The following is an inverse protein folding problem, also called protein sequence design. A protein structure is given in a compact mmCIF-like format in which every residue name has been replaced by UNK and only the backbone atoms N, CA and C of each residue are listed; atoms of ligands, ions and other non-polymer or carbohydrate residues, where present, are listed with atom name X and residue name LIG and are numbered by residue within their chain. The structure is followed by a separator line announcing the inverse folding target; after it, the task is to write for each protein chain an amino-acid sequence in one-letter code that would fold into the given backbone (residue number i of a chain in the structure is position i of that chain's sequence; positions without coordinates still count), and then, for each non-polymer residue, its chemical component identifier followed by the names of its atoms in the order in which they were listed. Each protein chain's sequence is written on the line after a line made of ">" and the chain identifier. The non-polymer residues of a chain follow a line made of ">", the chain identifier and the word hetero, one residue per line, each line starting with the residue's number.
data_IF_461909399379
#
_entry.id   IF_461909399379
#
_cell.length_a   1.000
_cell.length_b   1.000
_cell.length_c   1.000
_cell.angle_alpha   90.00
_cell.angle_beta   90.00
_cell.angle_gamma   90.00
#
_symmetry.space_group_name_H-M   'P 1'
#
loop_
_entity.id
_entity.type
_entity.pdbx_description
1 polymer ?
#
# COMPACT_ATOMS: atom_id res chain seq x y z
N UNK A 1 9.07 -14.29 21.71
CA UNK A 1 8.57 -14.50 20.41
C UNK A 1 8.81 -13.09 19.21
N UNK A 2 8.45 -12.24 20.39
CA UNK A 2 8.61 -10.70 19.29
C UNK A 2 10.32 -10.75 18.42
N UNK A 3 11.44 -11.21 19.26
CA UNK A 3 12.70 -11.07 19.53
C UNK A 3 12.62 -12.27 18.27
N UNK A 4 12.45 -13.29 17.73
CA UNK A 4 12.48 -14.34 16.97
C UNK A 4 11.84 -14.00 15.76
N UNK A 5 10.50 -13.06 15.88
CA UNK A 5 9.92 -12.57 14.94
C UNK A 5 11.00 -11.78 13.72
N UNK A 6 11.64 -10.71 14.54
CA UNK A 6 12.48 -9.71 14.36
C UNK A 6 13.43 -10.33 13.68
N UNK A 7 14.17 -11.53 14.39
CA UNK A 7 15.34 -12.09 13.65
C UNK A 7 15.10 -12.31 12.39
N UNK A 8 13.94 -13.31 11.72
CA UNK A 8 13.05 -14.00 10.49
C UNK A 8 13.45 -12.90 9.62
N UNK A 9 12.35 -11.51 10.23
CA UNK A 9 12.10 -10.60 9.49
C UNK A 9 13.65 -9.42 9.01
N UNK A 10 14.86 -9.74 10.10
CA UNK A 10 15.82 -9.05 9.70
C UNK A 10 16.79 -9.83 8.32
N UNK A 11 16.49 -11.12 8.22
CA UNK A 11 16.54 -12.13 7.54
C UNK A 11 16.19 -11.75 6.00
N UNK A 12 15.04 -11.91 5.90
CA UNK A 12 13.85 -11.70 5.08
C UNK A 12 14.11 -10.09 4.58
N UNK A 13 14.03 -8.97 5.10
CA UNK A 13 13.95 -7.65 4.43
C UNK A 13 15.61 -6.97 4.80
N UNK A 14 16.48 -7.74 5.32
CA UNK A 14 17.97 -7.22 5.59
C UNK A 14 18.51 -7.33 4.03
N UNK A 15 18.54 -7.83 2.84
CA UNK A 15 18.61 -8.30 1.70
C UNK A 15 17.80 -9.16 0.37
N UNK A 16 17.19 -9.87 0.86
CA UNK A 16 16.54 -11.81 -0.45
C UNK A 16 15.19 -10.77 -0.83
N UNK A 17 14.60 -10.32 -0.12
CA UNK A 17 13.41 -9.48 -0.41
C UNK A 17 13.84 -8.00 -1.05
N UNK A 18 14.74 -7.15 -0.79
CA UNK A 18 14.71 -6.29 -1.47
C UNK A 18 15.58 -6.21 -2.50
N UNK A 19 16.10 -7.27 -3.01
CA UNK A 19 17.16 -7.67 -4.06
C UNK A 19 16.07 -8.07 -5.11
N UNK A 20 14.88 -9.17 -4.37
CA UNK A 20 13.77 -9.57 -5.48
C UNK A 20 12.99 -8.26 -5.98
N UNK A 21 12.52 -7.29 -5.09
CA UNK A 21 11.83 -6.56 -5.27
C UNK A 21 11.80 -5.43 -5.98
N UNK A 22 13.25 -5.12 -5.64
CA UNK A 22 14.16 -3.89 -6.87
C UNK A 22 14.80 -4.36 -8.01
N UNK A 23 15.13 -5.67 -7.87
CA UNK A 23 15.46 -6.62 -9.17
C UNK A 23 14.76 -6.60 -10.16
N UNK A 24 13.52 -7.22 -9.76
CA UNK A 24 12.38 -7.23 -10.48
C UNK A 24 11.56 -5.98 -10.94
N UNK A 25 11.64 -4.82 -10.18
CA UNK A 25 11.34 -4.02 -10.81
C UNK A 25 12.21 -2.91 -11.73
N UNK A 26 13.42 -3.26 -11.39
CA UNK A 26 14.35 -3.08 -12.76
C UNK A 26 14.63 -3.85 -13.71
N UNK A 27 14.33 -5.41 -13.57
CA UNK A 27 13.97 -6.37 -14.46
C UNK A 27 12.91 -5.36 -15.69
N UNK A 28 11.43 -5.56 -15.25
CA UNK A 28 10.11 -4.58 -15.69
C UNK A 28 10.46 -3.61 -16.23
N UNK A 29 11.33 -2.76 -15.35
CA UNK A 29 11.66 -1.26 -16.00
C UNK A 29 12.18 -1.00 -17.66
N UNK A 30 13.42 -2.17 -16.96
CA UNK A 30 14.19 -2.52 -18.54
C UNK A 30 13.26 -2.97 -19.86
N UNK A 31 13.15 -4.17 -19.66
CA UNK A 31 12.20 -4.76 -20.86
C UNK A 31 10.78 -4.13 -21.10
N UNK A 32 9.80 -3.27 -20.36
CA UNK A 32 9.02 -2.65 -20.76
C UNK A 32 9.54 -1.14 -21.60
N UNK A 33 10.75 -1.06 -21.19
CA UNK A 33 11.02 0.48 -22.02
C UNK A 33 10.74 1.38 -21.11
N UNK A 34 11.03 1.44 -19.70
CA UNK A 34 10.48 2.61 -18.91
C UNK A 34 9.44 2.81 -19.17
N UNK A 35 8.26 2.04 -19.34
CA UNK A 35 6.96 2.16 -18.76
C UNK A 35 5.97 2.96 -17.68
N UNK A 36 6.86 2.98 -16.85
CA UNK A 36 6.45 4.29 -15.78
C UNK A 36 7.06 5.82 -16.09
N UNK A 37 7.49 5.96 -17.41
CA UNK A 37 8.19 7.17 -17.77
C UNK A 37 6.98 7.25 -19.16
N UNK A 38 7.07 6.33 -20.01
CA UNK A 38 6.38 6.30 -21.78
C UNK A 38 4.89 6.31 -21.47
N UNK A 39 4.39 5.71 -20.54
CA UNK A 39 2.85 5.44 -20.04
C UNK A 39 2.09 6.38 -19.23
N UNK A 40 3.25 6.89 -18.64
CA UNK A 40 2.68 8.00 -17.10
C UNK A 40 1.04 8.42 -17.82
N UNK A 41 1.12 9.57 -18.83
CA UNK A 41 0.62 10.54 -19.48
C UNK A 41 -1.43 10.31 -19.79
N UNK A 42 -0.73 8.39 -20.19
CA UNK A 42 -1.57 7.87 -20.77
C UNK A 42 -2.33 7.24 -19.33
N UNK A 43 -1.28 6.67 -18.44
CA UNK A 43 -2.58 6.43 -17.17
C UNK A 43 -3.15 7.96 -16.76
N UNK A 44 -2.48 8.81 -16.31
CA UNK A 44 -3.15 10.10 -16.30
C UNK A 44 -4.82 10.34 -17.57
N UNK A 45 -4.81 10.49 -18.45
CA UNK A 45 -5.43 10.19 -19.52
C UNK A 45 -6.53 9.23 -19.19
N UNK A 46 -6.04 8.03 -18.59
CA UNK A 46 -7.46 6.81 -18.28
C UNK A 46 -8.40 7.64 -17.27
N UNK A 47 -8.05 7.68 -16.16
CA UNK A 47 -8.22 8.27 -14.77
C UNK A 47 -9.56 10.00 -15.00
N UNK A 48 -8.55 10.57 -15.73
CA UNK A 48 -9.17 11.82 -16.27
C UNK A 48 -10.80 11.64 -17.12
N UNK A 49 -10.71 10.55 -18.03
CA UNK A 49 -11.44 10.08 -19.18
C UNK A 49 -12.64 9.11 -18.43
N UNK A 50 -12.40 8.19 -16.96
CA UNK A 50 -12.90 7.59 -16.78
C UNK A 50 -13.75 8.25 -15.21
N UNK A 51 -13.45 9.32 -14.69
CA UNK A 51 -14.00 10.17 -13.43
C UNK A 51 -15.36 10.38 -13.91
N UNK A 52 -16.08 9.49 -13.19
CA UNK A 52 -17.95 9.83 -12.85
C UNK A 52 -18.22 9.50 -10.91
N UNK A 53 -18.07 10.29 -10.45
CA UNK A 53 -18.28 10.28 -9.62
C UNK A 53 -19.83 9.99 -9.19
N UNK A 54 -20.54 9.39 -10.15
CA UNK A 54 -21.94 8.99 -9.96
C UNK A 54 -21.29 7.63 -10.84
N UNK A 55 -20.80 7.15 -11.46
CA UNK A 55 -20.30 6.19 -12.27
C UNK A 55 -21.39 4.79 -12.05
N UNK A 56 -21.67 3.96 -12.80
CA UNK A 56 -22.34 3.19 -13.02
C UNK A 56 -21.77 2.03 -11.78
N UNK A 57 -22.80 1.39 -10.98
CA UNK A 57 -22.43 0.65 -9.64
C UNK A 57 -21.62 -0.64 -10.22
N UNK A 58 -20.66 -0.67 -8.96
CA UNK A 58 -20.27 -2.45 -8.88
C UNK A 58 -21.01 -3.31 -8.60
N UNK A 59 -21.46 -4.23 -9.89
CA UNK A 59 -21.90 -5.34 -9.96
C UNK A 59 -21.06 -6.64 -9.98
N UNK A 60 -21.93 -7.84 -10.42
CA UNK A 60 -21.33 -9.23 -10.10
C UNK A 60 -20.50 -8.97 -11.09
N UNK A 61 -20.37 -8.77 -12.43
CA UNK A 61 -19.85 -8.45 -13.75
C UNK A 61 -17.88 -7.42 -13.12
N UNK A 62 -17.99 -6.74 -11.91
CA UNK A 62 -17.09 -6.44 -11.61
C UNK A 62 -17.27 -4.86 -11.15
N UNK A 63 -16.27 -3.92 -11.34
CA UNK A 63 -16.08 -2.26 -10.74
C UNK A 63 -15.47 -1.14 -12.10
N UNK A 64 -16.02 0.09 -11.92
CA UNK A 64 -15.31 0.89 -13.04
C UNK A 64 -13.89 0.76 -12.79
N UNK A 65 -13.00 1.26 -14.17
CA UNK A 65 -11.33 1.75 -13.76
C UNK A 65 -11.22 2.41 -12.87
N UNK A 66 -12.27 3.67 -12.61
CA UNK A 66 -12.22 4.23 -11.38
C UNK A 66 -12.06 4.32 -10.08
N UNK A 67 -13.45 2.95 -9.79
CA UNK A 67 -13.54 1.86 -8.23
C UNK A 67 -12.48 1.47 -8.19
N UNK A 68 -11.74 0.33 -9.47
CA UNK A 68 -10.72 -0.26 -8.91
C UNK A 68 -9.42 0.43 -8.92
N UNK A 69 -9.20 1.91 -9.25
CA UNK A 69 -8.30 2.84 -8.96
C UNK A 69 -8.27 3.76 -7.39
N UNK A 70 -9.76 3.80 -6.97
CA UNK A 70 -9.69 4.24 -5.58
C UNK A 70 -9.53 2.63 -4.81
N UNK A 71 -10.06 1.98 -4.97
CA UNK A 71 -10.10 0.93 -3.86
C UNK A 71 -8.34 0.70 -3.83
N UNK A 72 -7.80 0.32 -5.07
CA UNK A 72 -6.42 0.29 -4.59
C UNK A 72 -5.37 0.82 -4.21
N UNK A 73 -6.30 2.57 -4.20
CA UNK A 73 -5.19 3.97 -3.54
C UNK A 73 -5.98 3.51 -2.35
N UNK A 74 -7.00 3.06 -1.95
CA UNK A 74 -8.12 2.70 -0.75
C UNK A 74 -7.03 2.16 0.31
N UNK A 75 -6.36 0.89 -0.04
CA UNK A 75 -5.54 -0.35 0.20
C UNK A 75 -3.83 0.56 0.17
N UNK A 76 -3.41 1.39 -0.73
CA UNK A 76 -2.12 1.93 -0.37
C UNK A 76 -1.73 2.76 0.27
N UNK A 77 -3.06 3.71 0.57
CA UNK A 77 -2.59 4.91 0.98
C UNK A 77 -3.20 5.09 2.51
N UNK A 78 -2.67 4.77 3.52
CA UNK A 78 -3.01 4.27 4.79
C UNK A 78 -2.03 4.66 6.13
N UNK A 79 -2.18 3.82 7.12
CA UNK A 79 -0.89 3.33 7.96
C UNK A 79 0.83 3.95 7.40
N UNK A 80 0.90 3.65 6.19
CA UNK A 80 1.93 3.09 5.67
C UNK A 80 2.70 4.96 5.34
N UNK A 81 1.89 5.54 4.34
CA UNK A 81 1.74 7.10 4.17
C UNK A 81 2.03 7.97 5.40
N UNK A 82 1.77 7.49 6.37
CA UNK A 82 1.51 8.79 7.97
C UNK A 82 2.82 7.97 8.78
N UNK A 83 2.57 7.12 9.55
CA UNK A 83 2.96 6.55 10.51
C UNK A 83 4.53 5.17 9.91
N UNK A 84 4.24 5.28 8.44
CA UNK A 84 5.30 3.94 7.95
C UNK A 84 6.52 5.16 7.57
N UNK A 85 6.08 6.54 7.10
CA UNK A 85 7.06 7.67 6.79
C UNK A 85 7.92 8.41 8.23
N UNK A 86 7.26 8.32 9.11
CA UNK A 86 8.23 8.87 10.06
C UNK A 86 8.77 7.69 10.73
N UNK A 87 8.31 6.38 11.03
CA UNK A 87 9.16 4.80 11.69
C UNK A 87 10.25 5.18 10.55
N UNK A 88 10.17 5.50 9.00
CA UNK A 88 11.05 5.06 7.83
C UNK A 88 12.14 6.72 8.37
N UNK A 89 12.08 7.38 8.57
CA UNK A 89 12.63 8.70 8.84
C UNK A 89 13.39 8.34 9.91
N UNK A 90 12.93 7.71 11.12
CA UNK A 90 13.38 7.71 12.96
C UNK A 90 14.28 6.42 12.37
N UNK A 91 13.99 5.21 12.20
CA UNK A 91 14.86 4.47 11.93
C UNK A 91 15.77 3.71 10.61
N UNK A 92 16.01 4.71 9.66
CA UNK A 92 16.58 4.79 8.60
C UNK A 92 17.20 5.80 8.33
N UNK A 93 16.57 7.20 9.11
CA UNK A 93 17.36 8.66 9.03
C UNK A 93 16.17 9.37 7.89
N UNK A 94 16.62 10.38 7.35
CA UNK A 94 15.94 11.19 6.34
C UNK A 94 16.31 10.31 5.19
N UNK A 95 17.24 10.10 5.00
CA UNK A 95 17.87 9.01 3.07
C UNK A 95 16.96 8.31 3.07
N UNK A 96 15.92 7.62 4.22
CA UNK A 96 14.92 6.39 3.58
C UNK A 96 13.97 6.62 2.86
N UNK A 97 13.39 8.23 2.89
CA UNK A 97 12.63 8.74 1.51
C UNK A 97 13.56 8.98 0.11
N UNK A 98 14.53 8.79 0.33
CA UNK A 98 14.77 8.69 -1.23
C UNK A 98 14.83 7.30 -1.38
N UNK A 99 15.28 6.30 -0.84
CA UNK A 99 14.86 4.93 -1.04
C UNK A 99 13.58 4.68 -1.41
N UNK A 100 12.75 5.05 -0.32
CA UNK A 100 10.92 4.61 -1.11
C UNK A 100 10.97 5.35 -2.21
N UNK A 101 11.28 6.54 -2.71
CA UNK A 101 11.47 7.10 -4.06
C UNK A 101 11.85 6.25 -5.05
N UNK A 102 13.21 5.80 -5.04
CA UNK A 102 14.18 4.62 -5.79
C UNK A 102 12.68 3.79 -6.21
N UNK A 103 12.77 3.13 -4.82
CA UNK A 103 11.87 1.55 -4.93
C UNK A 103 9.87 1.42 -5.69
N UNK A 104 9.82 2.68 -5.40
CA UNK A 104 8.77 2.90 -6.30
C UNK A 104 8.73 3.39 -7.01
N UNK A 105 9.89 4.02 -7.78
CA UNK A 105 9.78 4.73 -9.42
C UNK A 105 9.89 3.35 -10.25
N UNK A 106 10.75 1.56 -9.63
CA UNK A 106 10.76 0.78 -9.84
C UNK A 106 10.10 -0.47 -9.70
N UNK A 107 8.82 0.02 -8.69
CA UNK A 107 7.37 -0.35 -8.29
C UNK A 107 6.82 -0.31 -9.34
N UNK A 108 6.82 1.20 -10.19
CA UNK A 108 5.71 1.11 -10.69
C UNK A 108 5.27 0.45 -11.88
N UNK A 109 7.20 -0.03 -12.49
CA UNK A 109 7.07 -0.96 -13.54
C UNK A 109 6.62 -2.73 -13.23
N UNK A 110 7.07 -3.02 -11.88
CA UNK A 110 6.35 -4.30 -11.62
C UNK A 110 4.49 -4.47 -11.05
N UNK A 111 3.92 -3.21 -10.59
CA UNK A 111 2.21 -3.41 -10.75
C UNK A 111 1.92 -2.84 -11.34
N UNK A 112 2.47 -2.46 -13.20
CA UNK A 112 1.94 -2.53 -14.16
C UNK A 112 1.59 -3.93 -14.58
N UNK A 113 2.84 -4.60 -14.21
CA UNK A 113 2.77 -6.22 -14.88
C UNK A 113 1.95 -6.84 -14.28
N UNK A 114 1.97 -6.87 -12.63
CA UNK A 114 0.54 -7.64 -11.94
C UNK A 114 -0.69 -7.20 -11.67
N UNK A 115 -0.90 -6.01 -12.74
CA UNK A 115 -2.40 -5.42 -13.19
C UNK A 115 -2.85 -6.19 -14.36
N UNK A 116 -1.64 -6.01 -15.15
CA UNK A 116 -1.91 -6.77 -16.52
C UNK A 116 -2.18 -8.01 -16.35
N UNK A 117 -1.36 -9.13 -15.63
CA UNK A 117 -1.71 -10.29 -15.20
C UNK A 117 -2.58 -10.74 -14.73
N UNK A 118 -2.92 -10.12 -13.43
CA UNK A 118 -4.18 -9.91 -13.32
C UNK A 118 -5.72 -9.97 -13.97
N UNK A 119 -5.78 -9.14 -14.90
CA UNK A 119 -6.67 -9.12 -15.70
C UNK A 119 -6.86 -10.08 -16.59
N UNK A 120 -5.84 -10.51 -17.33
CA UNK A 120 -5.74 -11.75 -18.62
C UNK A 120 -6.09 -13.40 -17.30
N UNK A 121 -5.50 -13.47 -16.17
CA UNK A 121 -6.30 -14.84 -15.73
C UNK A 121 -7.06 -14.38 -14.84
N UNK A 122 -8.50 -13.30 -14.64
CA UNK A 122 -9.47 -13.21 -14.29
C UNK A 122 -10.51 -14.19 -14.59
N UNK A 123 -10.86 -14.61 -13.36
CA UNK A 123 -11.85 -15.83 -13.65
C UNK A 123 -13.42 -15.41 -13.24
N UNK A 124 -14.56 -15.99 -13.66
CA UNK A 124 -15.81 -16.08 -13.33
C UNK A 124 -16.02 -17.08 -12.34
N UNK A 125 -16.30 -17.01 -11.42
CA UNK A 125 -16.61 -17.64 -10.23
C UNK A 125 -18.16 -17.61 -9.52
N UNK A 126 -18.77 -18.87 -9.50
CA UNK A 126 -20.21 -18.71 -8.58
C UNK A 126 -20.71 -16.97 -9.42
N UNK A 127 -20.71 -17.12 -10.43
CA UNK A 127 -21.02 -15.43 -11.47
C UNK A 127 -20.74 -14.32 -10.99
N UNK A 128 -19.73 -13.82 -10.14
CA UNK A 128 -19.13 -13.08 -9.72
C UNK A 128 -17.62 -13.30 -10.25
N UNK A 129 -16.87 -12.12 -10.97
CA UNK A 129 -15.89 -11.73 -11.40
C UNK A 129 -14.80 -11.40 -10.48
N UNK A 130 -13.60 -12.37 -10.14
CA UNK A 130 -12.37 -12.63 -9.48
C UNK A 130 -11.12 -12.37 -9.98
N UNK A 131 -9.98 -12.39 -9.38
CA UNK A 131 -8.52 -12.48 -10.03
C UNK A 131 -7.63 -11.83 -8.95
N UNK A 132 -6.53 -12.14 -9.35
CA UNK A 132 -5.14 -11.82 -8.16
C UNK A 132 -4.17 -12.63 -8.72
N UNK A 133 -3.26 -13.00 -7.64
CA UNK A 133 -2.07 -13.51 -7.79
C UNK A 133 -2.34 -15.17 -7.56
N UNK A 134 -3.24 -15.41 -7.22
CA UNK A 134 -3.05 -16.91 -6.85
C UNK A 134 -4.14 -17.60 -8.53
N UNK A 135 -4.79 -17.04 -9.29
CA UNK A 135 -5.32 -17.30 -10.13
C UNK A 135 -3.94 -17.48 -11.19
N UNK A 136 -2.92 -16.35 -11.76
CA UNK A 136 -1.79 -15.84 -12.66
C UNK A 136 -0.86 -17.29 -11.83
N UNK A 137 -0.54 -17.34 -10.66
CA UNK A 137 0.54 -18.20 -9.93
C UNK A 137 0.04 -19.95 -10.86
N UNK A 138 -1.11 -20.20 -10.31
CA UNK A 138 -2.38 -20.90 -10.42
C UNK A 138 -1.59 -21.72 -11.92
N UNK A 139 -1.48 -20.74 -13.25
CA UNK A 139 -1.07 -20.84 -14.13
C UNK A 139 0.65 -21.45 -14.62
N UNK A 140 1.01 -21.29 -13.54
CA UNK A 140 2.66 -21.66 -13.70
C UNK A 140 2.76 -23.21 -14.00
N UNK A 141 3.70 -23.27 -14.45
CA UNK A 141 4.35 -25.48 -14.75
C UNK A 141 2.96 -26.36 -15.01
N UNK A 142 2.55 -25.36 -16.19
CA UNK A 142 1.25 -26.20 -16.84
C UNK A 142 0.34 -26.75 -16.34
N UNK A 143 0.09 -25.97 -14.83
CA UNK A 143 -0.77 -25.84 -13.88
C UNK A 143 -0.57 -26.96 -12.89
N UNK A 144 0.88 -27.56 -12.66
CA UNK A 144 1.06 -28.51 -12.06
C UNK A 144 1.08 -28.66 -10.18
N UNK A 145 1.36 -29.02 -9.83
CA UNK A 145 1.25 -29.67 -8.38
C UNK A 145 1.58 -28.16 -7.81
N UNK A 146 2.84 -27.95 -8.04
CA UNK A 146 3.76 -26.72 -7.46
C UNK A 146 3.24 -25.60 -7.54
N UNK A 147 2.68 -24.84 -8.84
CA UNK A 147 2.01 -24.08 -9.31
C UNK A 147 0.71 -23.97 -8.10
N UNK A 148 -0.21 -25.09 -8.12
CA UNK A 148 -1.06 -25.17 -6.77
C UNK A 148 -0.94 -24.77 -5.71
N UNK A 149 0.69 -25.49 -5.13
CA UNK A 149 1.13 -25.49 -4.17
C UNK A 149 1.74 -24.09 -3.72
N UNK A 150 2.31 -22.92 -4.54
CA UNK A 150 2.28 -21.57 -4.58
C UNK A 150 1.93 -20.98 -4.68
N UNK A 151 0.28 -21.61 -4.92
CA UNK A 151 -0.88 -20.18 -5.07
C UNK A 151 -1.68 -20.27 -3.80
N UNK A 152 -1.80 -21.75 -3.70
CA UNK A 152 -2.28 -21.66 -1.97
C UNK A 152 -1.39 -20.93 -1.11
N UNK A 153 -0.21 -21.64 -1.01
CA UNK A 153 1.18 -20.48 -0.12
C UNK A 153 0.73 -18.61 -0.33
N UNK A 154 0.43 -18.44 -1.18
CA UNK A 154 0.36 -16.89 -1.42
C UNK A 154 -1.13 -16.62 -0.99
N UNK A 155 -1.77 -17.35 -1.29
CA UNK A 155 -3.32 -16.90 -0.50
C UNK A 155 -3.38 -16.77 0.83
N UNK A 156 -2.98 -18.08 1.70
CA UNK A 156 -2.69 -18.41 2.98
C UNK A 156 -1.73 -16.71 3.60
N UNK A 157 -0.76 -16.67 2.98
CA UNK A 157 -0.23 -15.32 3.27
C UNK A 157 -0.59 -14.15 3.38
N UNK A 158 -1.88 -13.82 2.35
CA UNK A 158 -2.15 -12.66 1.50
C UNK A 158 -3.36 -12.49 3.05
N UNK A 159 -4.15 -13.64 3.28
CA UNK A 159 -5.43 -13.70 4.07
C UNK A 159 -4.86 -13.28 5.55
N UNK A 160 -3.65 -14.08 5.77
CA UNK A 160 -2.76 -13.47 7.45
C UNK A 160 -1.92 -12.36 7.19
N UNK A 161 -1.49 -11.88 5.72
CA UNK A 161 -1.05 -10.52 5.75
C UNK A 161 -1.54 -9.14 5.76
N UNK A 162 -3.00 -8.86 5.38
CA UNK A 162 -4.03 -8.25 4.70
C UNK A 162 -5.02 -8.43 5.70
N UNK A 163 -5.91 -9.76 5.34
CA UNK A 163 -6.47 -9.95 6.03
C UNK A 163 -7.01 -9.99 7.46
N UNK A 164 -5.61 -9.98 8.44
CA UNK A 164 -5.46 -9.91 9.98
C UNK A 164 -4.57 -8.79 9.96
N UNK A 165 -2.91 -9.36 10.14
CA UNK A 165 -2.06 -8.60 10.81
C UNK A 165 -2.07 -7.53 10.21
N UNK A 166 -2.25 -7.15 8.48
CA UNK A 166 -2.22 -5.52 8.33
C UNK A 166 -3.58 -4.72 8.80
N UNK A 167 -4.24 -5.57 8.96
CA UNK A 167 -6.08 -4.55 9.46
C UNK A 167 -5.62 -4.42 11.35
N UNK A 168 -4.84 -5.29 11.61
CA UNK A 168 -4.61 -4.97 12.96
C UNK A 168 -3.70 -3.58 13.11
N UNK A 169 -2.89 -3.66 12.28
CA UNK A 169 -1.53 -2.28 12.21
C UNK A 169 -2.13 -0.97 12.26
N UNK A 170 -3.17 -1.24 10.69
CA UNK A 170 -4.27 0.08 10.51
C UNK A 170 -4.72 0.43 11.99
N UNK A 171 -5.69 -0.72 12.34
CA UNK A 171 -6.58 -0.30 13.66
C UNK A 171 -5.85 0.40 14.58
N UNK A 172 -4.73 -0.61 14.83
CA UNK A 172 -3.79 0.05 15.85
C UNK A 172 -3.45 1.59 15.81
N UNK A 173 -2.94 1.84 14.66
CA UNK A 173 -2.10 3.13 14.80
C UNK A 173 -3.56 4.21 14.89
N UNK A 174 -4.77 3.94 13.67
CA UNK A 174 -6.00 4.50 14.24
C UNK A 174 -6.41 4.88 16.19
N UNK A 175 -5.92 3.26 16.86
CA UNK A 175 -6.62 3.69 18.32
C UNK A 175 -5.07 4.59 19.01
N UNK A 176 -4.00 4.42 18.15
CA UNK A 176 -3.01 5.35 18.94
C UNK A 176 -3.39 6.95 18.93
N UNK A 177 -3.31 7.49 17.25
CA UNK A 177 -4.32 8.35 16.94
C UNK A 177 -5.27 9.15 17.80
N UNK A 178 -6.14 8.17 17.98
CA UNK A 178 -7.48 8.91 18.34
C UNK A 178 -7.22 9.22 19.96
N UNK A 179 -6.42 8.12 20.56
CA UNK A 179 -6.02 8.47 21.95
C UNK A 179 -5.30 9.96 22.16
N UNK A 180 -4.14 10.09 21.29
CA UNK A 180 -3.36 11.02 21.43
C UNK A 180 -4.21 12.74 21.52
N UNK A 181 -4.98 12.62 20.54
CA UNK A 181 -5.96 13.72 20.33
C UNK A 181 -7.24 13.84 21.03
N UNK A 182 -8.13 12.92 21.60
CA UNK A 182 -9.24 13.26 22.09
C UNK A 182 -9.16 11.99 23.36
N UNK A 183 -8.09 11.42 23.46
CA UNK A 183 -7.89 10.82 24.92
C UNK A 183 -8.93 9.83 25.13
N UNK A 184 -9.61 9.33 24.24
CA UNK A 184 -10.34 8.12 23.88
C UNK A 184 -9.08 6.75 23.84
N UNK A 185 -10.14 5.58 24.44
CA UNK A 185 -9.26 4.21 25.18
C UNK A 185 -9.21 3.35 23.45
N UNK A 186 -8.37 2.76 22.98
CA UNK A 186 -8.02 2.31 21.81
C UNK A 186 -9.20 1.08 21.67
N UNK A 187 -9.54 0.82 22.93
CA UNK A 187 -11.11 -0.56 23.19
C UNK A 187 -11.42 0.34 22.57
N UNK A 188 -12.43 1.33 22.68
CA UNK A 188 -13.72 2.14 22.40
C UNK A 188 -13.24 2.21 20.76
N UNK A 189 -12.02 2.74 20.40
CA UNK A 189 -11.52 3.20 18.85
C UNK A 189 -11.76 1.91 18.20
N UNK A 190 -11.36 0.70 18.75
CA UNK A 190 -11.29 -0.36 17.95
C UNK A 190 -12.31 -1.31 17.68
N UNK A 191 -13.29 -1.27 18.73
CA UNK A 191 -14.86 -1.53 18.58
C UNK A 191 -15.43 -0.91 17.78
N UNK A 192 -15.63 0.72 17.16
CA UNK A 192 -16.18 1.44 16.50
C UNK A 192 -15.46 0.88 15.13
N UNK A 193 -14.63 0.86 14.85
CA UNK A 193 -13.44 0.39 13.63
C UNK A 193 -14.07 -0.84 13.64
N UNK A 194 -14.17 -1.81 14.40
CA UNK A 194 -14.74 -3.11 14.22
C UNK A 194 -16.26 -3.42 13.25
N UNK A 195 -16.99 -1.99 14.19
CA UNK A 195 -18.42 -2.21 13.65
C UNK A 195 -18.36 -1.51 12.49
N UNK A 196 -18.15 -0.46 11.92
CA UNK A 196 -17.91 0.40 11.03
C UNK A 196 -17.46 -0.43 9.35
N UNK A 197 -16.44 -1.38 9.76
CA UNK A 197 -15.97 -2.25 9.04
C UNK A 197 -17.05 -3.17 8.84
N UNK A 198 -17.64 -4.01 9.73
CA UNK A 198 -18.69 -4.71 9.56
C UNK A 198 -19.68 -4.75 8.20
N UNK A 199 -20.31 -3.19 8.83
CA UNK A 199 -21.29 -2.71 8.20
C UNK A 199 -20.92 -2.90 5.93
N UNK A 200 -19.55 -1.94 6.50
CA UNK A 200 -19.31 -2.11 5.18
C UNK A 200 -18.85 -3.58 4.57
N UNK A 201 -18.49 -4.80 5.19
CA UNK A 201 -18.17 -5.82 4.89
C UNK A 201 -19.19 -6.27 4.55
N UNK A 202 -20.35 -6.58 5.65
CA UNK A 202 -21.55 -7.32 4.60
C UNK A 202 -22.79 -6.59 3.89
N UNK A 203 -21.80 -5.62 3.32
CA UNK A 203 -22.95 -4.82 2.07
C UNK A 203 -21.65 -5.59 1.15
N UNK A 204 -20.45 -6.33 0.89
CA UNK A 204 -19.58 -7.13 -0.53
C UNK A 204 -19.41 -5.91 -1.12
N UNK A 205 -18.90 -6.40 -2.63
CA UNK A 205 -18.20 -5.51 -3.49
C UNK A 205 -18.92 -4.17 -3.74
N UNK A 206 -20.20 -3.80 -3.75
CA UNK A 206 -20.79 -2.66 -4.41
C UNK A 206 -20.26 -1.96 -3.14
N UNK A 207 -20.62 -2.04 -1.65
CA UNK A 207 -20.70 -1.11 -0.54
C UNK A 207 -19.25 -0.83 -0.94
N UNK A 208 -18.42 -1.60 -0.79
CA UNK A 208 -16.31 -1.29 -0.52
C UNK A 208 -16.05 -0.66 -1.95
N UNK A 209 -16.76 -0.34 -3.18
CA UNK A 209 -16.35 0.29 -4.56
C UNK A 209 -16.80 1.67 -3.78
N UNK A 210 -18.56 1.82 -3.55
CA UNK A 210 -19.17 3.45 -3.49
C UNK A 210 -18.01 3.94 -2.32
N UNK A 211 -17.69 3.22 -1.37
CA UNK A 211 -17.18 3.76 0.06
C UNK A 211 -15.71 4.07 -0.80
N UNK A 212 -15.28 3.38 -0.91
CA UNK A 212 -13.82 3.48 -1.79
C UNK A 212 -14.02 4.85 -3.00
N UNK A 213 -14.86 5.04 -3.57
CA UNK A 213 -14.85 5.72 -4.78
C UNK A 213 -14.81 7.44 -4.37
N UNK A 214 -15.82 7.02 -2.95
CA UNK A 214 -16.36 8.72 -2.67
C UNK A 214 -15.13 9.23 -1.74
N UNK A 215 -14.78 8.61 -0.99
CA UNK A 215 -13.72 9.03 0.50
C UNK A 215 -12.17 8.73 0.08
N UNK A 216 -12.18 8.41 -0.93
CA UNK A 216 -10.59 8.29 -1.00
C UNK A 216 -9.97 9.96 -1.67
N UNK A 217 -11.06 10.04 -2.89
CA UNK A 217 -10.62 11.34 -3.71
C UNK A 217 -10.78 12.76 -2.74
N UNK A 218 -11.67 12.93 -1.69
CA UNK A 218 -11.71 13.52 -0.55
C UNK A 218 -10.70 13.77 0.78
N UNK A 219 -10.17 12.83 1.10
CA UNK A 219 -9.64 12.69 1.95
C UNK A 219 -7.73 12.89 1.49
N UNK A 220 -7.58 12.43 -0.08
CA UNK A 220 -6.42 12.45 -0.67
C UNK A 220 -6.58 14.05 -0.73
N UNK A 221 -7.31 14.87 -1.43
CA UNK A 221 -7.36 16.09 -1.69
C UNK A 221 -7.14 17.11 -0.31
N UNK A 222 -7.98 17.19 0.18
CA UNK A 222 -7.77 17.49 2.22
C UNK A 222 -6.09 17.27 3.00
N UNK A 223 -5.90 16.04 2.61
CA UNK A 223 -4.57 16.08 2.79
C UNK A 223 -3.49 16.75 2.40
N UNK A 224 -3.55 16.61 1.23
CA UNK A 224 -2.48 17.11 0.11
C UNK A 224 -2.69 18.48 0.70
N UNK A 225 -3.73 19.32 0.37
CA UNK A 225 -4.40 20.37 1.20
C UNK A 225 -3.81 21.13 2.08
N UNK A 226 -3.92 20.52 3.17
CA UNK A 226 -2.59 20.92 4.17
C UNK A 226 -1.84 20.51 4.58
N UNK A 227 -1.04 19.53 3.80
CA UNK A 227 0.24 19.65 4.18
C UNK A 227 0.95 20.19 3.17
N UNK A 228 0.77 20.99 2.08
CA UNK A 228 0.91 21.86 1.53
C UNK A 228 0.90 23.58 1.84
N UNK A 229 -0.24 23.73 3.48
CA UNK A 229 0.15 24.76 3.67
C UNK A 229 0.53 25.03 4.89
N UNK A 230 0.93 23.70 5.31
CA UNK A 230 2.17 23.57 6.76
C UNK A 230 3.12 23.15 5.66
N UNK A 231 3.95 22.99 4.91
CA UNK A 231 5.27 23.48 4.16
C UNK A 231 5.37 24.64 3.49
N UNK A 232 4.42 25.35 3.20
CA UNK A 232 4.46 27.15 2.99
C UNK A 232 4.40 27.89 4.47
N UNK A 233 3.91 27.29 5.17
CA UNK A 233 4.23 27.25 6.49
C UNK A 233 5.97 27.78 6.73
N UNK A 234 6.26 26.53 6.97
CA UNK A 234 7.74 26.27 7.20
C UNK A 234 8.49 26.48 5.98
N UNK A 235 8.39 27.27 4.61
CA UNK A 235 8.96 27.11 3.96
C UNK A 235 10.46 27.71 3.91
N UNK A 236 11.03 28.03 5.33
CA UNK A 236 12.37 28.57 5.36
C UNK A 236 13.80 26.93 5.74
N UNK A 237 12.85 25.81 6.01
CA UNK A 237 13.05 24.58 6.42
C UNK A 237 12.78 23.64 4.97
N UNK A 238 12.60 24.18 3.60
CA UNK A 238 11.98 23.00 2.52
C UNK A 238 13.61 22.77 2.44
N UNK A 239 14.54 23.51 1.49
CA UNK A 239 15.72 23.14 1.70
C UNK A 239 16.64 22.21 2.20
N UNK A 240 16.60 22.74 3.14
CA UNK A 240 17.32 21.82 4.31
C UNK A 240 16.85 20.60 4.74
N UNK A 241 14.92 19.91 4.88
CA UNK A 241 14.90 18.71 4.71
C UNK A 241 15.36 18.01 2.93
N UNK A 242 15.27 18.96 1.89
CA UNK A 242 15.62 17.80 0.67
C UNK A 242 16.85 17.55 0.88
N UNK A 243 17.93 18.60 1.33
CA UNK A 243 19.52 18.51 1.52
C UNK A 243 19.59 17.32 2.55
N UNK A 244 18.88 17.10 3.61
CA UNK A 244 18.75 16.26 4.52
C UNK A 244 18.29 14.62 3.67
N UNK A 245 17.17 14.75 2.90
CA UNK A 245 16.92 13.34 2.43
C UNK A 245 17.99 12.69 1.49
N UNK A 246 18.62 13.59 0.61
CA UNK A 246 19.78 13.53 -0.52
C UNK A 246 20.84 13.21 -0.03
N UNK A 247 21.41 13.82 1.00
CA UNK A 247 22.82 13.74 1.56
C UNK A 247 22.69 12.47 2.52
N UNK A 248 21.56 12.22 3.04
CA UNK A 248 21.48 11.02 3.88
C UNK A 248 21.60 10.03 3.45
N UNK A 249 20.84 9.81 2.24
CA UNK A 249 20.79 9.27 1.71
C UNK A 249 22.01 7.71 0.74
N UNK A 250 23.24 8.30 0.72
CA UNK A 250 24.30 8.11 0.38
C UNK A 250 25.44 8.22 1.72
N UNK A 251 25.24 9.12 3.04
CA UNK A 251 26.23 9.40 3.47
C UNK A 251 26.61 8.14 4.70
N UNK A 252 27.50 7.68 5.24
CA UNK A 252 27.96 6.59 5.90
C UNK A 252 27.93 7.26 7.63
N UNK A 253 28.15 8.71 7.59
CA UNK A 253 27.57 9.77 8.91
C UNK A 253 26.78 10.34 8.58
N UNK A 254 25.61 10.22 9.51
CA UNK A 254 24.61 11.51 9.20
C UNK A 254 25.01 13.09 10.43
N UNK A 255 25.39 13.79 9.80
CA UNK A 255 25.73 14.34 10.80
C UNK A 255 24.47 15.88 11.33
N UNK A 256 23.77 15.67 10.18
CA UNK A 256 22.63 17.16 10.51
C UNK A 256 21.37 16.56 11.16
N UNK A 257 21.20 17.55 12.14
CA UNK A 257 19.79 17.64 13.18
C UNK A 257 19.26 16.43 13.75
N UNK A 258 19.54 16.00 15.06
CA UNK A 258 19.21 15.22 15.89
C UNK A 258 18.68 13.51 15.32
N UNK A 259 19.14 13.41 14.44
CA UNK A 259 18.63 12.08 14.02
C UNK A 259 20.43 11.51 13.90
N UNK A 260 20.85 10.94 14.60
CA UNK A 260 21.99 9.79 14.70
C UNK A 260 21.83 9.21 13.08
N UNK A 261 23.28 9.43 12.86
CA UNK A 261 23.75 8.74 11.67
C UNK A 261 23.30 7.17 11.45
N UNK A 262 22.54 7.14 10.84
CA UNK A 262 22.05 5.51 10.42
C UNK A 262 22.56 5.42 8.85
N UNK A 263 23.30 4.74 8.97
CA UNK A 263 24.48 3.94 7.66
C UNK A 263 23.11 3.66 6.55
N UNK A 264 23.65 4.02 5.23
CA UNK A 264 23.02 3.63 3.77
C UNK A 264 22.60 2.52 3.98
N UNK A 265 22.83 1.63 4.47
CA UNK A 265 22.27 0.04 4.51
C UNK A 265 21.23 0.12 5.55
N UNK A 266 20.84 1.02 6.68
CA UNK A 266 19.68 1.02 7.14
C UNK A 266 18.57 1.73 6.21
N UNK A 267 18.16 3.18 5.71
CA UNK A 267 18.21 3.75 4.69
C UNK A 267 17.81 3.02 3.51
N UNK A 268 18.23 2.11 2.92
CA UNK A 268 18.30 1.44 2.19
C UNK A 268 16.65 0.36 2.25
N UNK A 269 16.99 -0.32 4.06
CA UNK A 269 16.50 -1.33 4.63
C UNK A 269 14.88 -0.44 4.59
N UNK A 270 15.26 0.66 5.54
CA UNK A 270 13.68 0.98 5.48
C UNK A 270 13.29 1.60 4.76
N UNK A 271 14.01 2.21 3.60
CA UNK A 271 13.20 3.31 2.51
C UNK A 271 12.52 2.17 2.26
N UNK A 272 13.00 1.00 1.83
CA UNK A 272 12.00 0.04 0.73
C UNK A 272 11.50 -0.37 1.11
N UNK A 273 11.39 -1.01 2.43
CA UNK A 273 10.72 -2.16 3.39
C UNK A 273 8.83 -1.18 3.80
N UNK A 274 9.54 -0.03 4.13
CA UNK A 274 8.14 0.92 4.74
C UNK A 274 7.57 1.39 2.84
N UNK A 275 8.48 1.61 2.26
CA UNK A 275 7.92 2.37 0.56
C UNK A 275 7.05 0.87 0.12
N UNK A 276 7.58 -0.36 0.38
CA UNK A 276 6.65 -1.13 -0.19
C UNK A 276 5.73 -2.05 0.45
N UNK A 277 5.73 -1.55 2.04
CA UNK A 277 4.41 -1.55 3.16
C UNK A 277 3.29 -0.29 2.40
N UNK A 278 3.99 0.90 1.87
CA UNK A 278 2.59 1.93 1.57
C UNK A 278 2.01 1.37 0.48
N UNK A 279 2.86 1.45 -1.05
CA UNK A 279 2.64 1.67 -2.18
C UNK A 279 2.35 -0.29 -2.71
N UNK A 280 2.75 -1.03 -1.91
CA UNK A 280 2.02 -2.33 -2.15
C UNK A 280 2.96 -2.93 -3.61
N UNK A 281 3.57 -2.42 -4.45
CA UNK A 281 4.00 -3.12 -5.92
C UNK A 281 4.97 -3.86 -5.51
N UNK A 282 4.54 -5.00 -5.84
CA UNK A 282 5.22 -6.30 -6.30
C UNK A 282 4.72 -7.61 -4.88
N UNK A 283 4.01 -6.81 -4.37
CA UNK A 283 3.42 -7.99 -2.73
C UNK A 283 2.09 -8.73 -3.81
N UNK A 284 1.56 -8.14 -4.64
CA UNK A 284 0.60 -9.27 -5.35
C UNK A 284 -0.82 -8.76 -4.72
N UNK A 285 -0.87 -7.59 -3.70
CA UNK A 285 -2.10 -7.27 -2.89
C UNK A 285 -3.33 -6.59 -4.11
N UNK A 286 -2.81 -5.66 -4.12
CA UNK A 286 -3.38 -4.38 -5.44
C UNK A 286 -3.85 -5.23 -6.79
N UNK A 287 -3.47 -6.01 -7.43
CA UNK A 287 -4.11 -7.00 -8.47
C UNK A 287 -5.18 -7.55 -8.18
N UNK A 288 -5.72 -7.58 -7.45
CA UNK A 288 -7.59 -8.20 -6.72
C UNK A 288 -8.11 -6.97 -7.31
N UNK A 289 -7.96 -5.85 -7.12
CA UNK A 289 -8.69 -4.92 -7.14
C UNK A 289 -9.03 -4.76 -8.69
N UNK A 290 -7.30 -4.66 -9.11
CA UNK A 290 -7.17 -4.18 -10.56
C UNK A 290 -8.02 -5.43 -11.52
N UNK A 291 -7.78 -6.69 -10.83
CA UNK A 291 -8.62 -7.66 -12.24
C UNK A 291 -9.91 -7.87 -12.17
N UNK A 292 -11.02 -6.95 -11.00
CA UNK A 292 -12.22 -7.28 -11.33
C UNK A 292 -12.74 -5.73 -12.01
N UNK A 293 -11.66 -4.47 -12.62
CA UNK A 293 -12.03 -3.46 -13.59
C UNK A 293 -12.36 -3.89 -14.63
N UNK A 294 -13.65 -2.90 -15.37
CA UNK A 294 -14.02 -3.77 -16.26
C UNK A 294 -13.29 -2.59 -17.18
N UNK A 295 -12.68 -3.11 -17.97
CA UNK A 295 -11.65 -2.11 -19.15
C UNK A 295 -11.41 -3.01 -20.72
N UNK A 296 -11.68 -2.67 -21.50
CA UNK A 296 -10.95 -3.59 -23.03
C UNK A 296 -9.90 -3.92 -23.06
N UNK A 297 -8.72 -3.51 -22.44
CA UNK A 297 -7.47 -3.68 -22.76
C UNK A 297 -7.06 -4.60 -21.52
N UNK A 298 -6.10 -5.48 -21.16
CA UNK A 298 -5.32 -5.38 -19.81
C UNK A 298 -4.47 -4.35 -19.72
N UNK A 299 -4.03 -3.47 -20.45
CA UNK A 299 -2.83 -2.52 -20.53
C UNK A 299 -3.68 -1.15 -20.36
N UNK A 300 -4.65 -0.56 -20.54
CA UNK A 300 -5.64 -0.12 -19.80
C UNK A 300 -5.43 0.13 -18.32
N UNK A 301 -5.88 -1.29 -17.57
CA UNK A 301 -5.37 -1.12 -16.10
C UNK A 301 -3.80 -0.94 -15.35
N UNK A 302 -3.20 -1.75 -16.48
CA UNK A 302 -1.52 -1.23 -16.06
C UNK A 302 -1.43 -0.43 -16.11
N UNK A 303 -1.55 0.43 -17.24
CA UNK A 303 -1.31 2.22 -17.06
C UNK A 303 -1.57 2.77 -15.64
N UNK A 304 -3.25 2.62 -15.27
CA UNK A 304 -4.03 3.24 -13.89
C UNK A 304 -3.18 2.72 -13.44
N UNK A 305 -2.52 1.81 -12.87
CA UNK A 305 -1.56 0.90 -11.95
C UNK A 305 -0.57 1.95 -11.23
N UNK A 306 0.39 2.09 -12.73
CA UNK A 306 1.61 2.94 -12.21
C UNK A 306 0.98 4.49 -11.27
N UNK A 307 -0.23 4.66 -11.93
CA UNK A 307 -0.62 6.29 -10.69
C UNK A 307 -0.97 5.86 -9.84
N UNK A 308 -1.32 4.82 -9.04
CA UNK A 308 -1.72 4.83 -7.73
C UNK A 308 -0.39 4.84 -6.77
N UNK A 309 0.96 3.80 -7.75
CA UNK A 309 2.45 3.48 -6.70
C UNK A 309 2.44 5.62 -6.82
N UNK A 310 2.23 5.88 -7.72
CA UNK A 310 2.82 7.61 -7.98
C UNK A 310 1.86 8.39 -7.11
N UNK A 311 0.91 8.51 -7.00
CA UNK A 311 -0.24 9.34 -6.09
C UNK A 311 0.60 8.79 -4.31
N UNK A 312 0.44 7.44 -4.31
CA UNK A 312 0.95 6.97 -3.19
C UNK A 312 2.48 7.49 -2.30
N UNK A 313 3.32 7.19 -3.19
CA UNK A 313 4.84 7.63 -2.72
C UNK A 313 5.15 8.74 -3.15
N UNK A 314 5.03 9.11 -4.35
CA UNK A 314 5.91 10.84 -4.69
C UNK A 314 4.40 11.98 -4.15
N UNK A 315 3.45 11.84 -4.10
CA UNK A 315 2.84 12.88 -3.72
C UNK A 315 2.67 12.24 -2.50
N UNK A 316 1.72 11.21 -1.47
CA UNK A 316 1.38 11.79 -0.05
C UNK A 316 2.16 11.62 1.09
N UNK A 317 3.04 10.23 0.65
CA UNK A 317 4.18 9.99 1.42
C UNK A 317 4.98 11.06 1.80
N UNK A 318 4.82 11.82 -0.10
CA UNK A 318 6.33 12.74 0.07
C UNK A 318 6.03 14.04 0.64
N UNK A 319 4.63 14.47 1.25
CA UNK A 319 4.30 15.23 1.22
C UNK A 319 4.33 15.17 2.81
N UNK A 320 3.79 14.29 3.84
CA UNK A 320 4.11 13.71 4.93
C UNK A 320 5.74 14.04 5.24
N UNK A 321 6.43 13.28 4.55
CA UNK A 321 8.23 13.19 5.15
C UNK A 321 8.84 14.69 5.03
N UNK A 322 8.16 15.61 3.75
CA UNK A 322 8.81 16.97 4.28
C UNK A 322 7.69 17.81 5.08
N UNK A 323 6.60 17.74 5.90
CA UNK A 323 5.70 18.01 7.20
C UNK A 323 6.77 17.94 8.03
N UNK A 324 6.99 16.37 8.46
CA UNK A 324 8.07 16.23 9.40
C UNK A 324 9.48 16.55 9.51
N UNK A 325 10.19 16.67 8.20
CA UNK A 325 11.41 17.21 8.01
C UNK A 325 11.43 18.42 8.21
N UNK A 326 10.28 19.29 7.82
CA UNK A 326 10.24 20.96 7.81
C UNK A 326 9.71 21.46 9.47
N UNK A 327 8.73 20.26 9.81
CA UNK A 327 8.65 21.01 11.32
C UNK A 327 9.64 20.87 12.36
N UNK A 328 11.15 20.15 11.81
CA UNK A 328 11.74 19.93 12.86
C UNK A 328 11.44 19.74 14.60
N UNK A 329 10.80 18.61 14.84
CA UNK A 329 10.47 18.31 16.41
C UNK A 329 10.96 17.18 16.58
N UNK A 330 11.77 16.12 15.95
CA UNK A 330 12.23 14.94 16.04
C UNK A 330 13.45 15.13 17.12
N UNK A 331 13.40 14.49 18.46
CA UNK A 331 14.38 14.48 19.10
C UNK A 331 15.46 13.20 19.15
N UNK A 332 14.61 12.35 18.32
CA UNK A 332 15.03 10.38 18.31
C UNK A 332 13.96 9.83 19.12
N UNK A 333 12.73 10.83 20.17
CA UNK A 333 12.39 9.65 20.97
C UNK A 333 10.78 9.54 20.07
N UNK A 334 10.02 10.04 19.23
CA UNK A 334 9.00 10.07 19.33
C UNK A 334 8.63 9.24 17.74
N UNK A 335 8.78 8.35 17.77
CA UNK A 335 8.07 7.48 15.98
C UNK A 335 6.68 7.61 15.48
N UNK A 336 6.67 6.85 14.48
CA UNK A 336 4.99 6.16 13.96
C UNK A 336 4.41 7.64 13.34
N UNK A 337 2.83 7.41 14.35
CA UNK A 337 2.03 8.68 13.86
C UNK A 337 1.94 9.27 14.90
N UNK A 338 2.68 9.51 16.01
CA UNK A 338 2.81 10.15 16.92
C UNK A 338 3.71 11.34 16.95
N UNK A 339 4.83 11.01 16.17
CA UNK A 339 5.89 11.91 15.01
C UNK A 339 5.03 12.48 14.22
N UNK A 340 4.14 12.23 13.53
CA UNK A 340 3.56 12.95 12.35
C UNK A 340 2.68 13.65 13.09
N UNK A 341 1.42 12.93 14.28
CA UNK A 341 0.63 14.12 14.62
C UNK A 341 1.48 15.44 15.79
N UNK A 342 2.59 15.29 16.37
CA UNK A 342 3.42 16.28 17.12
C UNK A 342 4.23 17.29 15.80
N UNK A 343 4.38 16.56 14.51
CA UNK A 343 4.64 17.72 13.44
C UNK A 343 3.50 18.89 12.65
N UNK A 344 2.18 17.77 12.74
CA UNK A 344 1.74 19.02 12.43
C UNK A 344 0.96 19.91 13.22
N UNK A 345 0.94 19.30 14.97
CA UNK A 345 0.33 20.46 16.07
C UNK A 345 1.49 21.39 15.85
N UNK A 346 2.84 21.46 15.35
CA UNK A 346 4.08 22.24 15.72
C UNK A 346 3.39 23.42 14.71
N UNK A 347 3.18 23.23 13.68
CA UNK A 347 2.26 24.45 12.19
C UNK A 347 1.08 24.56 12.57
N UNK A 348 0.23 23.86 13.41
CA UNK A 348 -1.30 24.45 12.88
C UNK A 348 -1.63 24.39 14.22
N UNK A 349 -0.70 24.06 15.64
CA UNK A 349 -1.31 23.93 17.29
C UNK A 349 -2.24 22.60 17.08
N UNK A 350 -2.96 22.67 18.20
CA UNK A 350 -3.71 21.19 18.21
C UNK A 350 -4.89 20.70 17.33
N UNK A 351 -5.00 21.96 16.95
CA UNK A 351 -6.02 21.38 15.67
C UNK A 351 -5.09 20.40 14.46
N UNK A 352 -4.04 20.75 14.36
CA UNK A 352 -3.37 19.64 13.47
C UNK A 352 -2.82 18.52 14.01
N UNK A 353 -2.99 17.75 15.58
CA UNK A 353 -3.20 16.89 16.12
C UNK A 353 -4.44 16.09 16.04
N UNK A 354 -5.62 16.79 16.36
CA UNK A 354 -6.96 16.62 15.57
C UNK A 354 -7.13 16.14 14.24
N UNK A 355 -6.36 17.15 13.14
CA UNK A 355 -6.52 17.12 11.49
C UNK A 355 -5.80 15.87 11.77
N UNK A 356 -4.94 14.81 12.06
CA UNK A 356 -3.79 13.60 11.77
C UNK A 356 -4.59 12.72 12.25
N UNK A 357 -5.60 12.98 13.50
CA UNK A 357 -6.64 11.42 13.98
C UNK A 357 -7.57 11.31 13.41
N UNK A 358 -8.45 12.48 12.46
CA UNK A 358 -9.07 12.61 11.27
C UNK A 358 -8.66 11.98 9.97
N UNK A 359 -7.75 12.54 9.84
CA UNK A 359 -7.07 11.84 8.30
C UNK A 359 -6.60 10.67 8.48
N UNK A 360 -5.94 9.72 9.12
CA UNK A 360 -5.74 9.00 10.09
C UNK A 360 -6.88 7.98 9.75
N UNK A 361 -7.77 8.14 10.23
CA UNK A 361 -8.80 7.29 10.42
C UNK A 361 -9.69 6.98 9.47
N UNK A 362 -9.51 8.07 8.36
CA UNK A 362 -10.31 7.61 7.16
C UNK A 362 -9.38 7.24 6.20
N UNK A 363 -7.77 7.11 6.40
CA UNK A 363 -6.90 6.86 5.60
C UNK A 363 -6.39 4.98 5.54
N UNK A 364 -6.86 4.89 7.22
CA UNK A 364 -5.86 3.67 7.63
C UNK A 364 -7.69 2.85 7.76
N UNK A 365 -8.78 3.18 7.47
CA UNK A 365 -10.23 2.86 7.57
C UNK A 365 -10.27 2.46 6.22
N UNK A 366 -10.04 2.93 5.45
CA UNK A 366 -10.48 2.59 3.34
C UNK A 366 -9.05 1.79 3.58
N UNK A 367 -7.89 1.50 4.15
CA UNK A 367 -6.84 0.53 3.73
C UNK A 367 -7.33 -0.86 4.62
N UNK A 368 -8.55 -1.10 5.92
CA UNK A 368 -8.90 -1.44 6.24
C UNK A 368 -10.12 -2.48 4.81
N UNK A 369 -10.36 -1.61 4.45
CA UNK A 369 -11.13 -2.09 3.71
C UNK A 369 -11.16 -2.59 2.50
N UNK A 370 -9.97 -2.24 1.60
CA UNK A 370 -9.09 -2.51 0.73
C UNK A 370 -8.54 -4.14 1.33
N UNK A 371 -7.96 -4.29 2.33
CA UNK A 371 -7.15 -5.33 2.81
C UNK A 371 -8.04 -6.17 2.72
N UNK A 372 -9.36 -5.90 4.07
CA UNK A 372 -10.42 -7.31 3.67
C UNK A 372 -10.98 -7.79 2.18
N UNK A 373 -10.74 -7.05 1.37
CA UNK A 373 -11.22 -7.05 0.32
C UNK A 373 -10.28 -8.30 -0.49
N UNK A 374 -9.21 -8.13 -0.81
CA UNK A 374 -7.94 -8.56 -1.26
C UNK A 374 -8.03 -9.63 -0.18
N UNK A 375 -8.16 -9.92 0.84
CA UNK A 375 -8.33 -11.32 1.43
C UNK A 375 -9.62 -12.09 1.28
N UNK A 376 -10.67 -11.48 1.25
CA UNK A 376 -12.30 -12.10 0.89
C UNK A 376 -11.62 -12.80 -0.31
N UNK A 377 -10.80 -12.44 -1.62
CA UNK A 377 -10.71 -12.89 -2.98
C UNK A 377 -10.00 -14.12 -2.76
N UNK A 378 -9.30 -13.98 -1.65
CA UNK A 378 -8.14 -15.61 -1.65
C UNK A 378 -9.63 -16.85 -0.69
N UNK A 379 -9.82 -15.83 0.21
CA UNK A 379 -10.75 -16.68 1.19
C UNK A 379 -11.76 -17.04 0.43
N UNK A 380 -12.37 -16.94 -0.86
CA UNK A 380 -12.70 -17.65 -2.17
C UNK A 380 -12.23 -18.43 -2.99
N UNK A 381 -10.93 -17.97 -3.11
CA UNK A 381 -10.46 -19.17 -3.87
C UNK A 381 -10.14 -20.48 -3.19
N UNK A 382 -9.57 -20.26 -1.85
CA UNK A 382 -9.06 -21.77 -0.87
C UNK A 382 -10.68 -22.40 -0.79
N UNK A 383 -11.33 -21.67 -0.13
CA UNK A 383 -12.53 -22.40 1.04
C UNK A 383 -13.98 -22.31 -0.31
N UNK A 384 -14.13 -21.40 -1.22
CA UNK A 384 -15.56 -20.83 -1.53
C UNK A 384 -16.33 -19.18 -0.92
N UNK A 385 -17.27 -19.31 -1.55
CA UNK A 385 -18.38 -18.36 -0.84
C UNK A 385 -18.56 -18.70 0.41
N UNK A 386 -19.08 -20.12 0.92
CA UNK A 386 -19.45 -20.79 2.21
C UNK A 386 -18.31 -19.45 3.57
N UNK A 387 -17.22 -19.49 3.13
CA UNK A 387 -16.35 -19.29 4.25
C UNK A 387 -16.30 -18.13 4.67
N UNK A 388 -17.07 -16.93 3.37
CA UNK A 388 -16.72 -15.66 3.79
C UNK A 388 -17.29 -14.64 5.02
N UNK A 389 -18.42 -15.13 5.25
CA UNK A 389 -19.01 -14.83 6.51
C UNK A 389 -18.37 -14.79 7.83
N UNK A 390 -17.79 -16.43 8.15
CA UNK A 390 -16.66 -16.56 8.60
C UNK A 390 -15.42 -15.79 9.06
N UNK A 391 -14.90 -15.94 7.68
CA UNK A 391 -13.99 -14.31 7.31
C UNK A 391 -14.04 -13.25 8.24
N UNK A 392 -15.48 -12.77 7.59
CA UNK A 392 -16.20 -11.01 7.90
C UNK A 392 -15.58 -11.00 9.65
N UNK A 393 -16.29 -11.95 10.33
CA UNK A 393 -16.60 -12.15 11.64
C UNK A 393 -14.81 -12.29 12.42
N UNK A 394 -14.08 -12.88 11.82
CA UNK A 394 -12.62 -12.98 12.28
C UNK A 394 -12.32 -11.85 12.00
N UNK A 395 -12.03 -11.02 10.88
CA UNK A 395 -11.17 -9.89 10.64
C UNK A 395 -12.17 -8.93 11.84
N UNK A 396 -13.10 -8.46 12.06
CA UNK A 396 -13.45 -7.44 12.83
C UNK A 396 -13.07 -7.90 14.24
N UNK A 397 -12.80 -9.10 14.91
CA UNK A 397 -12.22 -9.49 15.86
C UNK A 397 -10.67 -9.56 15.71
N UNK A 398 -10.11 -9.55 14.66
CA UNK A 398 -8.72 -9.05 14.66
C UNK A 398 -8.78 -7.45 14.38
N UNK A 399 -9.45 -6.53 14.16
CA UNK A 399 -9.54 -5.23 14.19
C UNK A 399 -9.49 -4.74 15.74
N UNK A 400 -10.10 -5.40 16.58
CA UNK A 400 -10.58 -5.03 17.79
C UNK A 400 -8.99 -5.41 18.62
N UNK A 401 -8.79 -6.72 18.27
CA UNK A 401 -7.30 -7.15 18.82
C UNK A 401 -6.37 -6.38 18.56
N UNK A 402 -6.11 -6.06 17.27
CA UNK A 402 -4.84 -4.90 16.74
C UNK A 402 -4.82 -3.81 17.46
N UNK A 403 -6.43 -3.04 17.34
CA UNK A 403 -5.93 -1.69 18.01
C UNK A 403 -5.45 -1.62 19.94
N UNK A 404 -5.31 -2.84 19.82
CA UNK A 404 -5.35 -2.78 21.69
C UNK A 404 -3.93 -3.32 22.08
N UNK A 405 -3.61 -4.18 21.07
CA UNK A 405 -2.06 -4.76 21.15
C UNK A 405 -0.73 -3.80 20.59
N UNK A 406 0.52 -4.13 21.26
CA UNK A 406 1.64 -2.93 21.20
C UNK A 406 2.23 -3.24 19.53
N UNK A 407 2.38 -2.20 20.08
CA UNK A 407 2.58 -1.65 18.41
C UNK A 407 3.78 -2.11 17.87
N UNK A 408 4.78 -2.78 17.86
CA UNK A 408 6.03 -3.59 17.52
C UNK A 408 5.57 -4.97 17.26
N UNK A 409 4.52 -5.41 17.84
CA UNK A 409 4.38 -7.18 17.58
C UNK A 409 3.31 -6.79 16.15
N UNK A 410 2.62 -5.75 15.98
CA UNK A 410 1.78 -6.18 15.08
C UNK A 410 1.80 -5.47 14.14
N UNK A 411 3.15 -4.70 14.17
CA UNK A 411 3.88 -4.70 13.01
C UNK A 411 5.34 -5.65 12.55
N UNK A 412 5.93 -6.48 13.22
CA UNK A 412 6.56 -7.15 12.83
C UNK A 412 5.57 -8.56 12.19
N UNK A 413 4.30 -8.81 13.04
CA UNK A 413 3.74 -9.90 12.31
C UNK A 413 3.30 -9.39 10.67
N UNK A 414 2.94 -8.34 10.66
CA UNK A 414 2.89 -7.68 9.36
C UNK A 414 3.91 -7.52 8.22
N UNK A 415 5.16 -7.52 8.96
CA UNK A 415 6.27 -7.51 8.15
C UNK A 415 6.48 -8.80 7.55
N UNK A 416 6.77 -9.89 8.61
CA UNK A 416 6.58 -11.70 8.24
C UNK A 416 5.81 -11.77 7.17
N UNK A 417 4.74 -11.66 7.40
CA UNK A 417 3.77 -12.25 6.39
C UNK A 417 3.38 -11.37 4.93
N UNK A 418 3.95 -10.17 4.85
CA UNK A 418 3.97 -9.23 3.75
C UNK A 418 4.85 -9.77 2.99
N UNK A 419 6.23 -10.29 3.67
CA UNK A 419 7.22 -10.75 3.22
C UNK A 419 7.25 -12.54 2.29
N UNK A 420 6.18 -13.20 3.29
CA UNK A 420 6.33 -14.57 2.74
C UNK A 420 5.35 -14.02 1.53
N UNK A 421 3.95 -13.40 1.17
CA UNK A 421 3.33 -12.96 0.25
C UNK A 421 4.06 -12.84 -1.23
N UNK A 422 5.23 -11.87 -0.72
CA UNK A 422 5.86 -11.41 -1.81
C UNK A 422 6.62 -12.10 -2.74
N UNK A 423 7.03 -13.31 -2.13
CA UNK A 423 7.91 -14.33 -2.84
C UNK A 423 6.95 -15.04 -3.88
N UNK A 424 6.02 -15.74 -3.97
CA UNK A 424 5.40 -16.49 -4.87
C UNK A 424 4.81 -15.01 -6.09
N UNK A 425 4.61 -14.19 -5.54
CA UNK A 425 3.87 -13.48 -6.59
C UNK A 425 5.07 -12.96 -7.41
N UNK A 426 6.60 -12.60 -7.48
CA UNK A 426 7.96 -12.26 -7.71
C UNK A 426 8.15 -13.27 -8.42
N UNK A 427 7.69 -14.78 -8.20
CA UNK A 427 8.19 -15.99 -8.83
C UNK A 427 7.39 -16.03 -10.39
N UNK A 428 5.93 -15.69 -9.97
CA UNK A 428 5.44 -15.68 -11.17
C UNK A 428 5.62 -14.94 -12.15
N UNK A 429 5.62 -13.15 -11.29
CA UNK A 429 5.76 -12.20 -12.20
C UNK A 429 6.89 -12.60 -13.18
N UNK A 430 8.21 -13.17 -12.96
CA UNK A 430 8.96 -13.24 -13.66
C UNK A 430 9.09 -14.34 -14.62
N UNK A 431 8.73 -15.08 -14.18
CA UNK A 431 8.33 -16.52 -15.09
C UNK A 431 7.13 -16.08 -15.89
N UNK A 432 6.04 -15.31 -15.81
CA UNK A 432 5.38 -15.39 -16.85
C UNK A 432 5.66 -13.81 -17.79
N UNK A 433 6.41 -13.04 -17.54
CA UNK A 433 7.10 -12.06 -18.16
C UNK A 433 7.01 -12.45 -19.56
N UNK A 434 7.14 -13.00 -20.42
CA UNK A 434 6.76 -12.93 -21.38
C UNK A 434 5.62 -12.82 -21.84
N UNK A 435 4.47 -13.04 -21.58
CA UNK A 435 3.16 -12.69 -21.81
C UNK A 435 2.87 -11.18 -21.00
N UNK A 436 3.57 -10.86 -20.35
CA UNK A 436 2.82 -9.09 -19.85
C UNK A 436 3.75 -8.27 -21.11
N UNK A 437 5.11 -9.10 -21.74
CA UNK A 437 5.90 -8.22 -22.75
C UNK A 437 4.87 -8.30 -24.46
N UNK A 438 4.63 -9.24 -24.35
CA UNK A 438 3.76 -9.74 -25.78
C UNK A 438 2.77 -8.67 -25.35
N UNK A 439 1.58 -8.65 -24.44
CA UNK A 439 0.41 -8.02 -24.15
C UNK A 439 0.83 -6.28 -24.16
N UNK A 440 1.80 -5.86 -23.98
CA UNK A 440 2.44 -4.66 -23.42
C UNK A 440 2.44 -4.44 -24.93
N UNK A 441 3.11 -4.77 -25.75
CA UNK A 441 3.89 -4.80 -26.96
C UNK A 441 2.66 -4.47 -27.95
N UNK A 442 1.82 -5.49 -28.23
CA UNK A 442 0.71 -5.19 -29.40
C UNK A 442 -0.32 -4.15 -28.71
N UNK A 443 -0.59 -3.90 -27.15
CA UNK A 443 -1.51 -2.78 -27.07
C UNK A 443 -0.46 -1.41 -27.88
N UNK A 444 0.63 -1.16 -27.84
CA UNK A 444 1.70 -0.35 -28.08
C UNK A 444 1.25 0.04 -30.33
N UNK A 445 1.66 -1.03 -30.47
CA UNK A 445 1.63 -1.01 -32.23
C UNK A 445 -0.06 -0.99 -32.26
N UNK A 446 -0.88 -1.68 -31.63
CA UNK A 446 -2.05 -0.39 -31.96
C UNK A 446 -2.41 1.06 -31.78
N UNK A 447 -2.24 1.80 -30.90
CA UNK A 447 -1.75 2.83 -30.24
C UNK A 447 -0.96 3.78 -31.28
N UNK A 448 0.19 2.92 -31.71
CA UNK A 448 1.01 4.06 -31.90
C UNK A 448 1.81 4.65 -30.92
N UNK A 449 2.24 3.90 -29.86
CA UNK A 449 3.01 4.20 -28.73
C UNK A 449 4.34 3.98 -28.71
#
# INVERSE_FOLDING_TARGET
>A
MVHLIASINSLFWGSLLILLLVGTGIFFTIRLRFVQVRKFRKGITQLTGDFDLNGKDADHNGMSSFQALATAIAAQVGTGNLAGAATAIVSGGPGAIFWMWVSAFFGMSTIYAEAILSQLFKKKVEREVTGGPAYYIEELFNKGVLAKVLAVFFSLSCILALGFMGNGVQANSIGEAVQNAFNISPYITGAVVALLGGFVFFGGLKRIASFTEKVVPIMAGLYILICIVIIVINHANILTAFESIFVNAFSTKSILGGFLGMGVKKAIRYGVARGLFSNEAGMGSTPHAHAIAKVKNPVEQGNVALITVFIDTFVVLTLTALVILTANVGNGTLTGITLTQKSFEAALGYSGNIFIAVALFFFAFSTIIGWYFFGEANIKYLFGKKAINIYRVLVMISIFIGSTQKVDLVWELADLFNGLMVIPNLIALLLLNKLVLETSDEYDKIHKL
#
